data_IF_764294797936
#
_entry.id   IF_764294797936
#
_cell.length_a   1.000
_cell.length_b   1.000
_cell.length_c   1.000
_cell.angle_alpha   90.00
_cell.angle_beta   90.00
_cell.angle_gamma   90.00
#
_symmetry.space_group_name_H-M   'P 1'
#
loop_
_entity.id
_entity.type
_entity.pdbx_description
1 polymer ?
#
# COMPACT_ATOMS: atom_id res chain seq x y z
N UNK A 1 4.46 8.50 -5.95
CA UNK A 1 3.41 7.50 -7.05
C UNK A 1 3.27 6.57 -5.63
N UNK A 2 2.73 5.96 -5.94
CA UNK A 2 2.19 4.87 -4.95
C UNK A 2 1.60 3.54 -5.63
N UNK A 3 2.92 2.79 -5.56
CA UNK A 3 2.57 1.19 -5.94
C UNK A 3 2.71 0.65 -4.99
N UNK A 4 1.79 -0.81 -5.00
CA UNK A 4 1.50 -2.06 -3.84
C UNK A 4 1.50 -2.86 -4.49
N UNK A 5 1.37 -4.45 -3.48
CA UNK A 5 1.04 -5.69 -3.51
C UNK A 5 0.32 -5.80 -2.75
N UNK A 6 -0.92 -6.53 -3.19
CA UNK A 6 -1.94 -7.06 -1.87
C UNK A 6 -1.91 -8.66 -2.24
N UNK A 7 -2.04 -9.52 -1.18
CA UNK A 7 -1.87 -10.75 -0.76
C UNK A 7 -2.92 -11.31 -0.11
N UNK A 8 -2.75 -12.54 -0.05
CA UNK A 8 -3.97 -12.56 0.84
C UNK A 8 -2.59 -13.23 2.12
N UNK A 9 -3.14 -13.05 3.25
CA UNK A 9 -1.99 -12.91 4.65
C UNK A 9 -1.75 -14.69 4.86
N UNK A 10 -3.24 -15.56 4.81
CA UNK A 10 -2.59 -16.72 5.13
C UNK A 10 -1.93 -17.77 3.92
N UNK A 11 -2.37 -17.56 3.15
CA UNK A 11 -1.98 -18.38 1.66
C UNK A 11 -0.56 -17.77 1.12
N UNK A 12 -0.44 -16.33 1.50
CA UNK A 12 0.67 -15.36 1.01
C UNK A 12 0.40 -15.27 -1.20
N UNK A 13 -0.67 -15.55 -1.39
CA UNK A 13 -1.45 -16.13 -2.83
C UNK A 13 -1.66 -14.13 -3.06
N UNK A 14 -1.21 -14.04 -4.73
CA UNK A 14 -2.03 -12.81 -4.68
C UNK A 14 -3.21 -12.14 -5.03
N UNK A 15 -3.48 -11.32 -4.22
CA UNK A 15 -5.22 -10.61 -4.63
C UNK A 15 -5.37 -10.13 -5.93
N UNK A 16 -5.89 -10.98 -6.81
CA UNK A 16 -6.62 -10.20 -8.16
C UNK A 16 -7.80 -9.18 -7.79
N UNK A 17 -8.01 -8.29 -8.45
CA UNK A 17 -9.63 -7.44 -8.64
C UNK A 17 -9.59 -6.76 -7.02
N UNK A 18 -9.05 -6.78 -6.31
CA UNK A 18 -8.94 -6.42 -5.12
C UNK A 18 -9.05 -4.29 -5.25
N UNK A 19 -10.11 -4.12 -4.95
CA UNK A 19 -10.74 -2.28 -5.19
C UNK A 19 -10.12 -1.53 -4.11
N UNK A 20 -8.57 -0.87 -4.54
CA UNK A 20 -8.00 -0.04 -3.57
C UNK A 20 -8.59 1.64 -3.64
N UNK A 21 -8.97 2.15 -2.64
CA UNK A 21 -9.27 3.75 -2.58
C UNK A 21 -8.76 4.48 -1.41
N UNK A 22 -9.06 6.14 -1.75
CA UNK A 22 -7.98 6.42 -1.11
C UNK A 22 -8.97 8.13 -0.20
N UNK A 23 -9.75 7.53 1.14
CA UNK A 23 -10.27 8.15 1.70
C UNK A 23 -10.42 10.19 1.80
N UNK A 24 -11.54 10.40 1.43
CA UNK A 24 -11.57 11.69 0.94
C UNK A 24 -10.63 12.47 -0.22
N UNK A 25 -10.73 11.26 -1.21
CA UNK A 25 -9.76 12.00 -2.45
C UNK A 25 -10.50 10.78 -3.93
N UNK A 26 -10.74 11.07 -5.00
CA UNK A 26 -10.98 10.06 -5.82
C UNK A 26 -10.08 9.12 -6.41
N UNK A 27 -8.86 9.24 -5.84
CA UNK A 27 -7.64 8.28 -6.38
C UNK A 27 -8.34 6.88 -5.73
N UNK A 28 -8.61 5.80 -6.84
CA UNK A 28 -8.68 4.50 -6.90
C UNK A 28 -7.66 3.67 -7.46
N UNK A 29 -7.70 2.34 -7.19
CA UNK A 29 -6.79 1.50 -8.37
C UNK A 29 -7.73 -0.09 -8.00
N UNK A 30 -7.20 -1.15 -8.52
CA UNK A 30 -7.42 -1.92 -9.15
C UNK A 30 -6.26 -3.36 -9.08
N UNK A 31 -6.07 -3.83 -8.00
CA UNK A 31 -5.20 -5.15 -8.25
C UNK A 31 -5.35 -6.03 -9.38
N UNK A 32 -3.93 -6.18 -10.28
CA UNK A 32 -3.69 -6.94 -11.36
C UNK A 32 -3.81 -8.40 -10.88
N UNK A 33 -4.07 -9.36 -11.70
CA UNK A 33 -3.49 -10.95 -11.47
C UNK A 33 -2.28 -11.25 -10.52
N UNK A 34 -1.40 -10.56 -10.72
CA UNK A 34 -0.36 -10.23 -9.57
C UNK A 34 -0.54 -9.70 -8.23
N UNK A 35 -1.43 -8.97 -8.19
CA UNK A 35 -1.95 -8.20 -7.30
C UNK A 35 -1.36 -7.20 -6.71
N UNK A 36 -0.94 -6.62 -7.95
CA UNK A 36 -0.02 -5.58 -8.13
C UNK A 36 -1.41 -4.30 -8.50
N UNK A 37 -1.15 -3.06 -7.73
CA UNK A 37 -1.92 -1.86 -8.05
C UNK A 37 -0.41 -0.50 -8.19
N UNK A 38 -0.95 0.73 -8.87
CA UNK A 38 -0.19 1.47 -9.37
C UNK A 38 -0.88 3.27 -8.95
N UNK A 39 -0.93 3.85 -8.23
CA UNK A 39 -1.71 5.29 -7.97
C UNK A 39 -0.69 6.26 -8.73
N UNK A 40 -0.95 7.31 -9.40
CA UNK A 40 -0.26 8.27 -9.80
C UNK A 40 -0.87 9.86 -9.50
N UNK A 41 -0.04 10.80 -9.09
CA UNK A 41 -0.41 11.88 -8.81
C UNK A 41 -1.08 11.92 -7.18
N UNK A 42 -0.98 10.97 -6.60
CA UNK A 42 -1.68 11.41 -5.19
C UNK A 42 -0.44 12.38 -4.26
N UNK A 43 -1.19 13.33 -3.89
CA UNK A 43 0.00 14.37 -3.19
C UNK A 43 0.20 14.04 -1.82
N UNK A 44 1.41 14.26 -1.43
CA UNK A 44 2.26 13.89 -0.06
C UNK A 44 1.14 14.20 0.55
N UNK A 45 0.65 12.79 1.75
CA UNK A 45 -0.44 13.38 2.92
C UNK A 45 -0.62 12.29 3.87
N UNK A 46 -0.86 12.13 4.65
CA UNK A 46 -1.75 11.02 5.79
C UNK A 46 -3.20 10.87 5.00
N UNK A 47 -3.07 9.27 4.44
CA UNK A 47 -4.39 8.83 3.62
C UNK A 47 -5.18 7.95 4.53
N UNK A 48 -6.54 6.99 4.98
CA UNK A 48 -6.63 5.91 4.39
C UNK A 48 -7.35 5.26 3.33
N UNK A 49 -6.30 4.12 3.18
CA UNK A 49 -6.80 3.43 2.09
C UNK A 49 -7.83 2.32 2.76
N UNK A 50 -8.62 2.21 1.50
CA UNK A 50 -9.63 1.28 1.77
C UNK A 50 -9.14 0.06 0.41
N UNK A 51 -8.98 -1.05 1.25
CA UNK A 51 -9.30 -2.33 0.49
C UNK A 51 -10.57 -3.18 0.32
N UNK A 52 -11.09 -3.09 -1.06
CA UNK A 52 -12.54 -4.02 -0.77
C UNK A 52 -12.35 -4.99 -1.86
N UNK A 53 -12.74 -6.10 -1.37
CA UNK A 53 -12.40 -7.61 -2.31
C UNK A 53 -13.66 -8.56 -2.04
N UNK A 54 -14.66 -8.88 -3.07
CA UNK A 54 -15.47 -9.95 -2.58
C UNK A 54 -15.52 -10.73 -1.65
N UNK A 55 -13.97 -11.55 -1.62
CA UNK A 55 -13.79 -12.71 -1.01
C UNK A 55 -13.42 -12.44 0.42
N UNK A 56 -12.60 -11.27 0.73
CA UNK A 56 -11.95 -10.91 2.06
C UNK A 56 -13.05 -9.76 2.72
N UNK A 57 -13.74 -9.03 2.57
CA UNK A 57 -14.53 -8.11 2.73
C UNK A 57 -13.75 -6.65 2.48
N UNK A 58 -13.71 -5.88 3.21
CA UNK A 58 -12.67 -4.34 3.83
C UNK A 58 -11.90 -4.14 4.57
N UNK A 59 -10.41 -3.93 3.87
CA UNK A 59 -9.91 -3.91 5.53
C UNK A 59 -9.47 -1.88 4.52
N UNK A 60 -8.97 -1.50 5.96
CA UNK A 60 -8.69 -0.27 6.11
C UNK A 60 -7.44 -0.11 6.96
N UNK A 61 -6.89 0.83 6.08
CA UNK A 61 -5.52 1.20 7.05
C UNK A 61 -5.10 2.19 6.65
N UNK A 62 -4.39 3.43 7.65
CA UNK A 62 -4.09 4.24 7.66
C UNK A 62 -2.59 4.66 7.30
N UNK A 63 -2.50 5.38 6.13
CA UNK A 63 -0.88 5.33 5.26
C UNK A 63 -0.41 6.82 4.76
N UNK A 64 0.90 7.07 5.30
CA UNK A 64 1.45 8.50 5.08
C UNK A 64 2.62 8.32 3.56
N UNK A 65 1.58 8.97 2.90
CA UNK A 65 2.08 8.89 1.48
C UNK A 65 3.09 9.67 1.67
N UNK A 66 4.36 9.91 1.07
CA UNK A 66 5.50 10.79 1.24
C UNK A 66 5.77 11.60 -0.27
N UNK A 67 5.83 12.91 -0.41
CA UNK A 67 5.58 13.80 -1.06
C UNK A 67 6.69 13.43 -2.38
N UNK A 68 6.50 14.11 -3.28
CA UNK A 68 7.46 13.72 -4.32
C UNK A 68 8.15 12.61 -4.53
N UNK A 69 7.87 11.26 -3.77
CA UNK A 69 8.68 10.21 -3.64
C UNK A 69 7.92 8.56 -4.42
N UNK A 70 8.42 7.87 -5.07
CA UNK A 70 7.84 6.74 -4.84
C UNK A 70 7.83 5.96 -3.50
N UNK A 71 6.44 5.43 -3.47
CA UNK A 71 6.48 4.66 -2.22
C UNK A 71 5.87 2.90 -2.59
N UNK A 72 6.37 1.86 -2.52
CA UNK A 72 6.37 0.85 -2.70
C UNK A 72 5.44 0.93 -1.11
N UNK A 73 3.83 -0.32 -1.11
CA UNK A 73 3.35 -0.61 -0.05
C UNK A 73 2.76 -2.39 -0.24
N UNK A 74 2.69 -3.23 1.17
CA UNK A 74 2.68 -4.23 0.30
C UNK A 74 1.05 -4.57 1.77
N UNK A 75 0.23 -4.98 1.21
CA UNK A 75 -1.43 -5.46 1.85
C UNK A 75 -1.21 -6.67 1.91
N UNK A 76 -1.58 -7.15 3.22
CA UNK A 76 -2.19 -8.41 3.31
C UNK A 76 -3.67 -8.31 3.79
N UNK A 77 -4.07 -9.25 3.30
CA UNK A 77 -5.82 -9.42 3.40
C UNK A 77 -6.16 -10.85 4.18
N UNK A 78 -6.79 -10.12 5.83
CA UNK A 78 -7.05 -11.19 6.60
C UNK A 78 -8.60 -11.45 6.40
N UNK A 79 -8.96 -12.72 6.82
CA UNK A 79 -10.53 -12.87 7.03
C UNK A 79 -11.29 -11.52 8.10
N UNK A 80 -10.18 -11.50 9.27
CA UNK A 80 -10.40 -10.33 10.17
C UNK A 80 -10.21 -8.83 9.60
N UNK A 81 -11.10 -8.45 8.97
CA UNK A 81 -11.52 -7.15 8.73
C UNK A 81 -11.43 -5.93 10.13
N UNK A 82 -10.71 -5.23 9.98
CA UNK A 82 -10.31 -4.36 11.15
C UNK A 82 -9.25 -4.44 12.27
N UNK A 83 -8.27 -4.53 12.13
CA UNK A 83 -7.66 -3.37 13.14
C UNK A 83 -6.50 -2.44 12.97
N UNK A 84 -6.39 -1.21 13.91
CA UNK A 84 -5.60 -0.20 13.20
C UNK A 84 -4.39 -0.13 14.12
N UNK A 85 -3.22 -0.59 13.42
CA UNK A 85 -2.06 -0.70 14.14
C UNK A 85 -1.12 0.59 12.69
N UNK A 86 -0.67 1.64 12.51
CA UNK A 86 0.06 2.14 11.48
C UNK A 86 1.29 1.70 11.63
N UNK A 87 1.26 0.37 10.71
CA UNK A 87 2.77 0.05 10.30
C UNK A 87 3.94 1.12 9.17
N UNK A 88 4.57 1.79 9.91
CA UNK A 88 5.52 2.70 8.84
C UNK A 88 6.57 1.85 8.07
N UNK A 89 6.30 1.49 7.25
CA UNK A 89 6.79 0.53 6.47
C UNK A 89 8.27 1.61 6.16
N UNK A 90 9.35 1.81 6.41
CA UNK A 90 10.67 1.76 5.59
C UNK A 90 10.77 2.19 4.60
N UNK A 91 11.12 4.00 4.68
CA UNK A 91 12.11 4.11 3.87
C UNK A 91 13.38 3.40 4.01
N UNK A 92 13.68 2.23 2.47
CA UNK A 92 14.74 1.58 2.72
C UNK A 92 15.66 3.09 1.46
N UNK A 93 16.19 4.28 2.65
CA UNK A 93 17.20 5.01 1.80
C UNK A 93 18.58 4.33 2.03
N UNK A 94 18.40 3.26 1.49
CA UNK A 94 20.18 2.95 1.23
C UNK A 94 20.70 3.30 -0.32
N UNK A 95 21.27 4.67 0.26
CA UNK A 95 22.05 5.44 -0.31
C UNK A 95 23.38 5.14 0.97
N UNK A 96 23.48 4.07 0.71
CA UNK A 96 25.26 3.61 1.08
C UNK A 96 26.40 4.56 0.37
N UNK A 97 26.52 5.62 0.88
CA UNK A 97 27.04 6.53 0.64
C UNK A 97 28.34 6.96 1.87
N UNK A 98 28.56 6.35 2.39
CA UNK A 98 29.92 6.30 3.26
C UNK A 98 30.86 5.63 2.73
N UNK A 99 31.94 5.99 2.47
CA UNK A 99 33.17 6.61 3.18
C UNK A 99 33.78 7.51 2.46
N UNK A 100 34.06 8.74 2.50
CA UNK A 100 35.35 9.64 2.49
C UNK A 100 36.06 9.55 3.82
N UNK A 101 37.58 8.63 3.56
CA UNK A 101 38.58 8.92 3.69
C UNK A 101 39.93 9.06 3.38
N UNK A 102 40.59 10.35 3.18
CA UNK A 102 41.75 10.31 3.21
C UNK A 102 42.73 9.61 2.15
#
# INVERSE_FOLDING_TARGET
MVSGRIYDRDTQVAVEGATVTFEGTTYAGVTDENGLFRISGLPGGVYRVNVSHLAYGTHQEAMNVPAGSEMAVRIALGSEAIELDPVVVTARGERERRNRGR
#
